data_IF_966955275544
#
_entry.id   IF_966955275544
#
_cell.length_a   1.000
_cell.length_b   1.000
_cell.length_c   1.000
_cell.angle_alpha   90.00
_cell.angle_beta   90.00
_cell.angle_gamma   90.00
#
_symmetry.space_group_name_H-M   'P 1'
#
loop_
_entity.id
_entity.type
_entity.pdbx_description
1 polymer ?
#
# COMPACT_ATOMS: atom_id res chain seq x y z
N UNK A 1 43.91 19.09 37.19
CA UNK A 1 42.95 20.24 36.17
C UNK A 1 41.67 19.65 35.83
N UNK A 2 40.89 19.57 36.29
CA UNK A 2 39.96 18.49 36.28
C UNK A 2 38.60 19.79 35.78
N UNK A 3 38.23 19.25 34.58
CA UNK A 3 37.32 20.40 33.79
C UNK A 3 35.94 19.82 33.61
N UNK A 4 35.42 20.47 34.90
CA UNK A 4 33.85 20.21 34.87
C UNK A 4 33.41 20.89 33.77
N UNK A 5 33.01 20.23 32.75
CA UNK A 5 31.97 20.17 31.94
C UNK A 5 30.89 21.38 32.59
N UNK A 6 30.58 22.33 31.62
CA UNK A 6 29.70 22.91 32.19
C UNK A 6 27.97 22.76 32.00
N UNK A 7 27.40 22.57 32.91
CA UNK A 7 26.08 21.97 33.46
C UNK A 7 25.03 22.26 32.39
N UNK A 8 25.19 23.72 31.64
CA UNK A 8 24.28 23.77 30.20
C UNK A 8 25.08 23.05 29.15
N UNK A 9 26.22 22.87 28.69
CA UNK A 9 26.64 21.56 27.84
C UNK A 9 26.20 20.38 28.31
N UNK A 10 26.38 19.60 29.43
CA UNK A 10 25.85 18.75 29.54
C UNK A 10 24.63 18.23 29.71
N UNK A 11 23.66 19.68 29.48
CA UNK A 11 22.21 19.33 29.34
C UNK A 11 21.77 19.13 28.08
N UNK A 12 22.32 20.28 27.21
CA UNK A 12 22.20 20.30 25.36
C UNK A 12 22.70 19.47 24.89
N UNK A 13 23.29 18.62 25.45
CA UNK A 13 24.34 17.08 25.25
C UNK A 13 23.82 15.67 25.16
N UNK A 14 22.49 16.00 26.38
CA UNK A 14 21.72 14.89 26.57
C UNK A 14 20.12 15.16 25.75
N UNK A 15 19.89 16.79 25.59
CA UNK A 15 18.65 16.65 24.85
C UNK A 15 18.88 16.20 23.17
N UNK A 16 19.80 16.50 23.01
CA UNK A 16 20.20 16.63 21.43
C UNK A 16 20.77 14.77 21.42
N UNK A 17 21.22 14.49 22.25
CA UNK A 17 21.17 12.80 22.18
C UNK A 17 19.68 11.88 22.58
N UNK A 18 18.89 12.63 22.90
CA UNK A 18 17.52 11.95 23.32
C UNK A 18 16.93 12.35 21.79
N UNK A 19 17.20 13.60 21.09
CA UNK A 19 16.36 13.71 19.95
C UNK A 19 17.04 12.81 18.85
N UNK A 20 18.00 12.68 18.79
CA UNK A 20 19.24 11.51 18.17
C UNK A 20 18.67 10.09 17.92
N UNK A 21 18.28 9.75 20.04
CA UNK A 21 17.74 8.35 19.63
C UNK A 21 16.63 8.24 19.36
N UNK A 22 15.35 9.26 19.37
CA UNK A 22 14.25 9.17 19.04
C UNK A 22 14.10 8.71 17.21
N UNK A 23 14.94 9.69 16.97
CA UNK A 23 15.22 9.58 15.46
C UNK A 23 15.48 8.78 14.84
N UNK A 24 16.88 8.23 15.47
CA UNK A 24 16.90 6.45 14.77
C UNK A 24 15.68 5.68 15.33
N UNK A 25 15.46 5.37 16.19
CA UNK A 25 14.09 4.88 16.63
C UNK A 25 13.33 4.51 15.35
N UNK A 26 12.53 5.94 15.16
CA UNK A 26 11.41 6.10 14.14
C UNK A 26 12.11 5.05 12.78
N UNK A 27 13.64 5.68 12.46
CA UNK A 27 14.25 5.18 11.03
C UNK A 27 14.04 3.62 11.01
N UNK A 28 14.10 3.18 12.06
CA UNK A 28 14.55 1.88 11.90
C UNK A 28 12.70 1.33 12.11
N UNK A 29 11.99 2.12 12.81
CA UNK A 29 10.47 1.59 12.61
C UNK A 29 10.09 1.47 11.15
N UNK A 30 9.80 2.74 10.73
CA UNK A 30 10.10 2.70 9.37
C UNK A 30 10.80 2.23 7.85
N UNK A 31 12.21 1.59 8.33
CA UNK A 31 12.45 0.55 7.57
C UNK A 31 12.19 -0.70 7.51
N UNK A 32 11.46 -1.31 9.35
CA UNK A 32 11.10 -2.17 8.86
C UNK A 32 9.69 -2.52 8.65
N UNK A 33 8.72 -1.77 8.59
CA UNK A 33 7.91 -1.53 7.94
C UNK A 33 7.36 -1.66 6.88
N UNK A 34 8.45 -0.61 6.15
CA UNK A 34 8.56 -0.93 4.56
C UNK A 34 8.86 -2.17 3.84
N UNK A 35 9.93 -2.74 4.49
CA UNK A 35 10.32 -4.20 4.47
C UNK A 35 9.57 -5.39 4.69
N UNK A 36 8.48 -5.38 5.39
CA UNK A 36 7.14 -5.78 5.71
C UNK A 36 6.47 -5.69 4.92
N UNK A 37 5.47 -4.33 4.21
CA UNK A 37 5.35 -4.57 3.08
C UNK A 37 5.54 -5.20 1.49
N UNK A 38 6.75 -4.85 1.79
CA UNK A 38 7.09 -5.33 0.63
C UNK A 38 7.36 -7.09 0.15
N UNK A 39 7.58 -7.50 1.06
CA UNK A 39 7.12 -9.07 1.36
C UNK A 39 5.96 -9.73 1.86
N UNK A 40 4.85 -9.20 2.08
CA UNK A 40 3.12 -9.05 1.89
C UNK A 40 2.69 -9.01 0.54
N UNK A 41 3.40 -7.77 0.01
CA UNK A 41 2.79 -7.23 -1.43
C UNK A 41 3.66 -8.45 -1.98
N UNK A 42 4.49 -9.24 -2.23
CA UNK A 42 5.05 -10.33 -3.21
C UNK A 42 3.53 -10.78 -3.20
N UNK A 43 3.23 -11.25 -1.99
CA UNK A 43 2.08 -12.40 -1.67
C UNK A 43 0.98 -12.00 -2.36
N UNK A 44 0.50 -11.10 -1.98
CA UNK A 44 -0.32 -9.84 -2.90
C UNK A 44 -0.24 -10.57 -4.22
N UNK A 45 0.55 -10.55 -5.23
CA UNK A 45 0.59 -10.01 -6.28
C UNK A 45 0.30 -11.65 -7.03
N UNK A 46 0.98 -12.78 -6.23
CA UNK A 46 1.32 -14.16 -6.47
C UNK A 46 -0.34 -14.53 -6.39
N UNK A 47 -0.93 -14.44 -5.42
CA UNK A 47 -2.40 -14.58 -5.25
C UNK A 47 -3.31 -13.78 -6.36
N UNK A 48 -2.88 -12.44 -6.88
CA UNK A 48 -3.40 -12.01 -8.20
C UNK A 48 -3.32 -12.76 -9.38
N UNK A 49 -1.85 -12.61 -9.36
CA UNK A 49 -1.58 -13.84 -10.49
C UNK A 49 -2.53 -15.47 -10.84
N UNK A 50 -3.04 -15.82 -9.62
CA UNK A 50 -3.61 -16.77 -10.04
C UNK A 50 -5.15 -16.30 -10.10
N UNK A 51 -5.48 -15.50 -9.39
CA UNK A 51 -6.82 -15.17 -9.54
C UNK A 51 -6.82 -14.15 -11.16
N UNK A 52 -5.95 -13.96 -11.76
CA UNK A 52 -5.93 -13.67 -12.95
C UNK A 52 -6.02 -14.78 -14.23
N UNK A 53 -5.50 -15.72 -13.99
CA UNK A 53 -5.21 -16.93 -14.57
C UNK A 53 -6.65 -17.81 -14.40
N UNK A 54 -7.45 -17.65 -13.40
CA UNK A 54 -8.75 -18.27 -13.35
C UNK A 54 -9.77 -17.57 -13.63
N UNK A 55 -9.56 -16.05 -14.02
CA UNK A 55 -10.71 -14.58 -15.06
C UNK A 55 -9.81 -14.67 -16.03
N UNK A 56 -8.97 -15.42 -16.69
CA UNK A 56 -8.63 -15.02 -18.24
C UNK A 56 -9.62 -15.55 -19.22
N UNK A 57 -10.60 -16.23 -19.23
CA UNK A 57 -11.44 -15.99 -20.35
C UNK A 57 -13.26 -15.56 -19.91
N UNK A 58 -13.02 -15.14 -18.36
CA UNK A 58 -14.49 -14.69 -17.56
C UNK A 58 -15.14 -13.46 -18.58
N UNK A 59 -16.17 -13.82 -19.19
CA UNK A 59 -16.75 -12.59 -20.41
C UNK A 59 -16.98 -11.18 -19.30
N UNK A 60 -16.97 -11.20 -18.01
CA UNK A 60 -17.38 -9.99 -18.10
C UNK A 60 -15.71 -8.83 -17.79
N UNK A 61 -15.07 -9.74 -17.88
CA UNK A 61 -13.39 -9.21 -17.38
C UNK A 61 -12.78 -8.50 -18.91
N UNK A 62 -12.83 -7.40 -18.70
CA UNK A 62 -12.00 -6.67 -19.71
C UNK A 62 -11.02 -6.52 -19.88
N UNK A 63 -10.56 -5.99 -18.77
CA UNK A 63 -9.00 -6.24 -18.50
C UNK A 63 -8.29 -6.29 -17.04
N UNK A 64 -7.50 -6.99 -16.99
CA UNK A 64 -6.76 -7.57 -15.74
C UNK A 64 -5.23 -7.92 -15.80
N UNK A 65 -4.63 -6.54 -15.46
CA UNK A 65 -3.15 -6.43 -15.99
C UNK A 65 -2.27 -6.28 -14.55
N UNK A 66 -1.29 -6.64 -14.66
CA UNK A 66 0.04 -6.14 -13.17
C UNK A 66 0.87 -5.90 -13.86
N UNK A 67 1.55 -4.42 -12.85
CA UNK A 67 2.53 -3.90 -13.91
C UNK A 67 3.77 -4.52 -14.09
N UNK A 68 4.65 -3.87 -14.80
CA UNK A 68 5.47 -4.86 -15.14
C UNK A 68 6.59 -5.14 -13.89
N UNK A 69 6.56 -3.76 -12.33
CA UNK A 69 7.69 -3.61 -11.48
C UNK A 69 6.67 -4.20 -10.40
N UNK A 70 5.53 -4.72 -10.89
CA UNK A 70 4.51 -5.50 -10.13
C UNK A 70 3.96 -4.59 -8.46
N UNK A 71 4.19 -3.07 -9.27
CA UNK A 71 3.84 -2.66 -7.67
C UNK A 71 2.01 -2.08 -8.14
N UNK A 72 1.29 -2.40 -9.14
CA UNK A 72 -0.33 -2.03 -9.45
C UNK A 72 -0.99 -3.05 -10.06
N UNK A 73 -1.87 -3.09 -9.67
CA UNK A 73 -2.76 -4.19 -10.36
C UNK A 73 -3.77 -3.55 -10.92
N UNK A 74 -4.50 -3.59 -12.09
CA UNK A 74 -5.63 -2.86 -12.86
C UNK A 74 -6.60 -3.97 -13.09
N UNK A 75 -8.08 -3.78 -12.75
CA UNK A 75 -9.11 -4.61 -13.00
C UNK A 75 -10.59 -3.84 -13.76
N UNK A 76 -10.87 -4.51 -14.69
CA UNK A 76 -11.92 -3.80 -15.27
C UNK A 76 -13.04 -4.78 -15.39
N UNK A 77 -13.87 -4.42 -15.37
CA UNK A 77 -15.01 -5.17 -14.88
C UNK A 77 -16.29 -4.59 -15.46
N UNK A 78 -17.37 -5.67 -16.45
CA UNK A 78 -19.01 -4.89 -16.75
C UNK A 78 -19.62 -4.96 -15.89
N UNK A 79 -20.34 -4.11 -15.00
CA UNK A 79 -21.09 -3.94 -14.40
C UNK A 79 -22.09 -2.94 -15.00
N UNK A 80 -23.32 -3.18 -15.37
CA UNK A 80 -24.32 -2.83 -15.85
C UNK A 80 -24.89 -1.89 -14.51
N UNK A 81 -24.45 -1.72 -13.16
CA UNK A 81 -25.20 -1.34 -12.09
C UNK A 81 -24.12 -0.04 -12.04
N UNK A 82 -22.65 0.24 -12.35
CA UNK A 82 -22.05 1.31 -12.83
C UNK A 82 -22.44 2.42 -13.28
N UNK A 83 -22.13 3.29 -13.40
CA UNK A 83 -22.64 4.97 -14.27
C UNK A 83 -22.04 4.33 -15.63
N UNK A 84 -20.57 4.06 -15.65
CA UNK A 84 -20.18 4.29 -17.21
C UNK A 84 -20.23 2.12 -17.51
N UNK A 85 -21.17 2.03 -16.91
CA UNK A 85 -21.28 0.49 -17.36
C UNK A 85 -20.00 -0.82 -17.33
N UNK A 86 -19.09 -0.21 -16.30
CA UNK A 86 -18.11 -0.86 -15.60
C UNK A 86 -17.54 -0.17 -14.76
N UNK A 87 -16.84 -1.15 -13.85
CA UNK A 87 -16.62 -1.12 -12.59
C UNK A 87 -14.63 -1.12 -12.95
N UNK A 88 -14.02 0.20 -12.48
CA UNK A 88 -12.48 -0.17 -12.82
C UNK A 88 -11.37 -0.25 -11.46
N UNK A 89 -10.74 -1.33 -11.18
CA UNK A 89 -10.30 -1.21 -9.78
C UNK A 89 -8.72 -1.40 -9.91
N UNK A 90 -8.24 -0.57 -9.04
CA UNK A 90 -6.33 0.35 -8.88
C UNK A 90 -6.11 -0.45 -7.36
N UNK A 91 -5.04 -1.64 -7.34
CA UNK A 91 -4.82 -1.77 -5.90
C UNK A 91 -3.19 -1.81 -6.41
N UNK A 92 -2.71 -0.85 -5.45
CA UNK A 92 -1.34 -0.52 -5.72
C UNK A 92 -0.32 -0.55 -4.55
N UNK A 93 0.83 0.04 -4.38
CA UNK A 93 2.19 0.21 -2.95
C UNK A 93 2.24 1.00 -3.04
N UNK A 94 1.56 2.74 -3.59
CA UNK A 94 1.73 3.81 -4.12
C UNK A 94 0.33 4.10 -4.38
N UNK A 95 0.00 5.71 -3.94
CA UNK A 95 -0.98 6.61 -3.96
C UNK A 95 -1.41 6.31 -5.88
N UNK A 96 -2.09 6.01 -6.73
CA UNK A 96 -2.22 6.28 -8.20
C UNK A 96 -1.56 7.41 -8.63
N UNK A 97 -2.95 8.61 -7.75
CA UNK A 97 -2.01 9.78 -7.97
C UNK A 97 -1.30 10.49 -7.38
N UNK A 98 -0.04 9.87 -6.76
CA UNK A 98 1.05 10.25 -6.41
C UNK A 98 1.13 11.27 -4.92
N UNK A 99 -0.02 11.63 -4.06
CA UNK A 99 -0.75 12.72 -3.53
C UNK A 99 0.11 12.47 -2.42
N UNK A 100 0.50 11.34 -2.14
CA UNK A 100 1.15 11.27 -0.30
C UNK A 100 2.35 10.33 -0.16
N UNK A 101 3.27 10.71 -0.44
CA UNK A 101 4.42 10.19 -0.51
C UNK A 101 5.45 9.46 1.01
N UNK A 102 5.69 8.62 0.82
CA UNK A 102 6.29 7.97 2.07
C UNK A 102 4.99 7.40 3.44
N UNK A 103 4.07 7.33 2.63
CA UNK A 103 3.19 6.60 3.60
C UNK A 103 2.72 5.00 3.12
N UNK A 104 3.63 4.42 4.35
CA UNK A 104 3.44 2.53 3.80
C UNK A 104 2.25 2.08 4.09
N UNK A 105 1.51 2.27 3.30
CA UNK A 105 0.01 1.38 2.78
C UNK A 105 -0.10 0.98 1.62
N UNK A 106 -1.44 0.25 1.39
CA UNK A 106 -1.66 -0.22 -0.02
C UNK A 106 -2.80 0.53 0.04
N UNK A 107 -3.23 0.55 -1.51
CA UNK A 107 -4.18 1.49 -1.99
C UNK A 107 -5.32 0.97 -2.74
N UNK A 108 -6.38 1.09 -2.59
CA UNK A 108 -7.19 0.51 -3.43
C UNK A 108 -8.06 1.46 -3.92
N UNK A 109 -8.50 2.04 -4.89
CA UNK A 109 -9.05 2.57 -6.10
C UNK A 109 -10.15 2.00 -6.48
N UNK A 110 -11.67 2.50 -6.36
CA UNK A 110 -12.72 2.55 -7.70
C UNK A 110 -13.38 3.70 -7.98
N UNK A 111 -13.16 3.45 -9.44
CA UNK A 111 -13.35 4.74 -10.05
C UNK A 111 -15.02 4.95 -9.92
N UNK A 112 -14.87 6.38 -9.52
CA UNK A 112 -16.35 6.97 -8.90
C UNK A 112 -16.43 6.66 -7.36
N UNK A 113 -15.43 6.21 -6.90
CA UNK A 113 -15.86 5.80 -5.37
C UNK A 113 -14.05 6.71 -4.68
N UNK A 114 -14.21 6.67 -3.37
CA UNK A 114 -12.98 7.13 -2.48
C UNK A 114 -12.44 6.45 -2.32
N UNK A 115 -10.63 6.52 -2.29
CA UNK A 115 -9.89 5.87 -2.07
C UNK A 115 -9.37 5.58 -0.55
N UNK A 116 -9.75 4.10 -0.61
CA UNK A 116 -9.15 2.96 0.25
C UNK A 116 -8.25 3.34 0.38
N UNK A 117 -7.15 3.47 2.01
CA UNK A 117 -5.59 2.25 2.31
C UNK A 117 -5.70 1.59 3.40
N UNK A 118 -4.47 0.65 3.23
CA UNK A 118 -4.25 -0.59 4.25
C UNK A 118 -3.56 -0.54 4.79
N UNK A 119 -3.38 -0.63 6.18
CA UNK A 119 -2.01 -0.91 6.70
C UNK A 119 -1.44 -2.41 6.20
N UNK A 120 -2.33 -3.53 6.05
CA UNK A 120 -2.30 -4.69 6.09
C UNK A 120 -2.80 -4.86 4.75
N UNK A 121 -1.93 -5.75 3.50
CA UNK A 121 -1.76 -6.48 2.17
C UNK A 121 -3.21 -6.96 1.73
N UNK A 122 -3.12 -8.08 3.17
CA UNK A 122 -4.18 -9.00 2.90
C UNK A 122 -5.93 -8.69 2.83
N UNK A 123 -5.76 -7.67 3.60
CA UNK A 123 -7.49 -7.18 3.63
C UNK A 123 -7.52 -6.06 2.61
N UNK A 124 -6.53 -5.07 2.00
CA UNK A 124 -6.63 -4.36 0.75
C UNK A 124 -7.37 -5.82 -0.60
N UNK A 125 -6.31 -7.00 -0.36
CA UNK A 125 -6.58 -7.88 -1.54
C UNK A 125 -8.03 -8.59 -0.95
N UNK A 126 -8.43 -8.75 0.38
CA UNK A 126 -9.74 -9.57 0.48
C UNK A 126 -11.00 -8.22 0.16
N UNK A 127 -10.85 -7.71 0.21
CA UNK A 127 -11.57 -6.67 -0.10
C UNK A 127 -11.36 -6.05 -1.21
N UNK A 128 -10.69 -6.40 -2.23
CA UNK A 128 -11.00 -6.15 -3.44
C UNK A 128 -11.89 -7.27 -4.26
N UNK A 129 -10.99 -8.50 -3.51
CA UNK A 129 -11.94 -9.75 -3.83
C UNK A 129 -13.68 -9.51 -3.25
N UNK A 130 -13.56 -8.87 -2.33
CA UNK A 130 -15.02 -8.97 -1.81
C UNK A 130 -15.57 -7.83 -2.90
N UNK A 131 -15.28 -7.08 -2.97
CA UNK A 131 -15.64 -5.92 -4.72
C UNK A 131 -15.85 -5.96 -5.92
N UNK A 132 -14.99 -7.32 -6.48
CA UNK A 132 -15.17 -7.91 -7.83
C UNK A 132 -16.20 -9.41 -7.80
N UNK A 133 -16.12 -9.90 -6.80
CA UNK A 133 -17.03 -11.21 -6.69
C UNK A 133 -18.68 -10.74 -7.02
N UNK A 134 -19.55 -10.13 -6.76
CA UNK A 134 -20.48 -9.98 -6.98
C UNK A 134 -20.73 -9.28 -7.80
N UNK A 135 -20.04 -8.92 -8.86
CA UNK A 135 -19.51 -8.15 -10.18
C UNK A 135 -19.39 -9.64 -11.37
N UNK A 136 -18.64 -10.55 -10.67
CA UNK A 136 -18.81 -11.57 -11.91
C UNK A 136 -19.66 -12.72 -11.59
N UNK A 137 -20.40 -12.27 -10.92
CA UNK A 137 -21.25 -13.41 -10.48
C UNK A 137 -22.73 -13.39 -11.54
#
# INVERSE_FOLDING_TARGET
MSTEKDPFEALLERQLQGIRSTRAELEKEVSHRSVYLDVEWKKVVDSVRNLQNRLQRHPKVQHFVISKDDTEITIKIIDSHARRNYSYFILSRNHPEKKFPGLDVVWLSEFGEDDRNFREPSDALATLVRAIAPKLA
#
